data_IF_522218025601
#
_entry.id   IF_522218025601
#
_cell.length_a   1.000
_cell.length_b   1.000
_cell.length_c   1.000
_cell.angle_alpha   90.00
_cell.angle_beta   90.00
_cell.angle_gamma   90.00
#
_symmetry.space_group_name_H-M   'P 1'
#
loop_
_entity.id
_entity.type
_entity.pdbx_description
1 polymer ?
#
# COMPACT_ATOMS: atom_id res chain seq x y z
N UNK A 1 -6.16 27.26 -27.59
CA UNK A 1 -6.96 26.33 -26.99
C UNK A 1 -6.60 25.52 -25.45
N UNK A 2 -6.67 25.91 -24.45
CA UNK A 2 -6.63 25.30 -23.16
C UNK A 2 -7.33 23.81 -23.06
N UNK A 3 -6.09 23.02 -23.20
CA UNK A 3 -7.09 21.38 -23.06
C UNK A 3 -7.73 21.77 -21.88
N UNK A 4 -8.27 21.34 -21.59
CA UNK A 4 -9.28 20.84 -21.02
C UNK A 4 -8.67 19.79 -20.13
N UNK A 5 -7.90 19.63 -19.08
CA UNK A 5 -7.74 18.38 -18.08
C UNK A 5 -8.32 17.47 -18.01
N UNK A 6 -8.03 16.46 -18.49
CA UNK A 6 -8.73 15.17 -17.95
C UNK A 6 -8.94 14.60 -16.61
N UNK A 7 -10.03 14.75 -15.86
CA UNK A 7 -10.18 14.10 -14.19
C UNK A 7 -10.33 12.41 -14.25
N UNK A 8 -9.42 12.13 -13.72
CA UNK A 8 -9.41 10.81 -14.01
C UNK A 8 -10.08 10.53 -12.44
N UNK A 9 -11.21 9.35 -12.85
CA UNK A 9 -11.75 8.65 -11.80
C UNK A 9 -11.24 7.21 -11.43
N UNK A 10 -10.70 7.43 -10.15
CA UNK A 10 -10.18 6.35 -9.25
C UNK A 10 -11.12 5.43 -8.35
N UNK A 11 -11.43 4.28 -8.59
CA UNK A 11 -12.22 3.43 -7.65
C UNK A 11 -11.29 2.98 -6.91
N UNK A 12 -10.90 2.91 -5.28
CA UNK A 12 -10.37 2.21 -4.42
C UNK A 12 -11.57 1.49 -3.95
N UNK A 13 -11.09 -0.07 -4.05
CA UNK A 13 -12.13 -1.16 -3.72
C UNK A 13 -11.41 -2.00 -2.70
N UNK A 14 -11.57 -1.73 -1.33
CA UNK A 14 -10.90 -3.14 -0.33
C UNK A 14 -12.13 -3.79 0.17
N UNK A 15 -10.86 -4.72 0.58
CA UNK A 15 -11.93 -6.13 1.41
C UNK A 15 -10.83 -6.70 2.30
N UNK A 16 -10.83 -6.33 3.42
CA UNK A 16 -10.15 -5.98 4.55
C UNK A 16 -8.91 -5.16 4.80
N UNK A 17 -7.65 -5.38 5.65
CA UNK A 17 -6.94 -4.41 6.21
C UNK A 17 -5.54 -4.75 6.03
N UNK A 18 -5.01 -4.21 5.41
CA UNK A 18 -3.21 -3.95 5.43
C UNK A 18 -2.95 -2.70 5.18
N UNK A 19 -1.13 -2.29 5.80
CA UNK A 19 -1.21 -0.89 5.79
C UNK A 19 -0.95 -0.12 5.08
N UNK A 20 -1.09 -0.45 4.37
CA UNK A 20 -0.92 0.00 2.50
C UNK A 20 -2.46 0.80 2.38
N UNK A 21 -3.57 -0.05 2.96
CA UNK A 21 -4.79 -0.03 2.65
C UNK A 21 -5.50 1.64 3.14
N UNK A 22 -5.00 2.10 4.16
CA UNK A 22 -4.96 3.49 5.19
C UNK A 22 -4.03 4.61 4.15
N UNK A 23 -3.03 4.40 3.24
CA UNK A 23 -2.24 5.22 2.97
C UNK A 23 -2.53 5.45 1.83
N UNK A 24 -3.16 4.84 1.00
CA UNK A 24 -3.59 5.16 -0.25
C UNK A 24 -4.09 6.20 -0.60
N UNK A 25 -5.13 5.94 0.27
CA UNK A 25 -6.38 7.71 -0.62
C UNK A 25 -6.00 8.60 0.68
N UNK A 26 -5.24 8.58 1.16
CA UNK A 26 -4.76 10.03 1.89
C UNK A 26 -3.70 10.60 1.07
N UNK A 27 -3.16 10.01 0.35
CA UNK A 27 -1.68 10.50 -0.98
C UNK A 27 -2.35 10.19 -2.07
N UNK A 28 -3.56 9.72 -2.14
CA UNK A 28 -4.13 10.26 -4.02
C UNK A 28 -4.99 11.09 -3.45
N UNK A 29 -5.59 11.40 -2.72
CA UNK A 29 -6.38 12.55 -2.48
C UNK A 29 -5.62 13.65 -1.78
N UNK A 30 -4.48 13.79 -1.35
CA UNK A 30 -3.51 15.06 -0.94
C UNK A 30 -4.23 16.18 -0.16
N UNK A 31 -5.26 15.71 0.30
CA UNK A 31 -6.02 16.75 1.32
C UNK A 31 -6.89 17.70 -0.05
N UNK A 32 -7.32 16.91 -0.49
CA UNK A 32 -8.50 17.34 -2.07
C UNK A 32 -7.47 18.91 -2.48
N UNK A 33 -6.18 18.70 -2.71
CA UNK A 33 -5.20 19.68 -3.34
C UNK A 33 -5.37 19.25 -4.76
N UNK A 34 -5.35 18.37 -5.10
CA UNK A 34 -5.24 17.25 -6.80
C UNK A 34 -6.12 17.49 -7.69
N UNK A 35 -6.25 18.25 -8.47
CA UNK A 35 -7.76 18.42 -9.15
C UNK A 35 -7.52 17.58 -10.85
N UNK A 36 -6.69 16.72 -10.71
CA UNK A 36 -6.44 15.91 -12.32
C UNK A 36 -6.78 14.66 -11.71
N UNK A 37 -7.58 14.32 -10.36
CA UNK A 37 -8.40 12.88 -10.12
C UNK A 37 -9.09 13.56 -9.04
N UNK A 38 -10.43 12.38 -9.43
CA UNK A 38 -11.63 12.58 -8.22
C UNK A 38 -11.43 10.64 -7.87
N UNK A 39 -11.52 10.44 -6.34
CA UNK A 39 -11.08 9.45 -5.77
C UNK A 39 -12.51 9.08 -4.81
N UNK A 40 -13.17 7.54 -5.21
CA UNK A 40 -14.14 6.82 -4.53
C UNK A 40 -13.74 5.88 -3.78
N UNK A 41 -14.26 5.61 -2.57
CA UNK A 41 -13.56 4.25 -1.69
C UNK A 41 -15.09 3.52 -1.35
N UNK A 42 -14.60 2.21 -1.50
CA UNK A 42 -15.73 1.25 -1.72
C UNK A 42 -14.98 0.42 -0.85
N UNK A 43 -16.03 -0.21 0.38
CA UNK A 43 -15.08 -1.38 1.32
C UNK A 43 -16.35 -2.47 2.36
N UNK A 44 -15.72 -3.52 2.25
CA UNK A 44 -16.64 -4.31 2.81
C UNK A 44 -15.56 -4.47 4.06
N UNK A 45 -15.03 -3.49 4.65
CA UNK A 45 -14.67 -3.38 5.85
C UNK A 45 -13.70 -4.90 5.91
N UNK A 46 -13.15 -5.51 7.48
CA UNK A 46 -12.44 -6.67 7.21
C UNK A 46 -12.96 -7.87 6.40
N UNK A 47 -14.07 -8.06 6.29
CA UNK A 47 -14.62 -9.30 5.67
C UNK A 47 -14.59 -9.23 4.31
N UNK A 48 -13.71 -10.61 3.81
CA UNK A 48 -13.54 -10.82 2.70
C UNK A 48 -14.63 -12.55 2.20
N UNK A 49 -15.46 -12.37 2.69
CA UNK A 49 -16.38 -13.62 2.17
C UNK A 49 -16.57 -13.31 0.33
N UNK A 50 -17.44 -14.46 -0.40
CA UNK A 50 -18.10 -14.14 -1.49
C UNK A 50 -18.97 -13.40 -1.69
N UNK A 51 -19.88 -13.78 -0.64
CA UNK A 51 -20.68 -12.16 -0.36
C UNK A 51 -20.03 -10.83 -0.33
N UNK A 52 -19.79 -10.64 0.25
CA UNK A 52 -18.97 -9.32 0.73
C UNK A 52 -18.31 -8.61 -0.58
N UNK A 53 -17.46 -9.77 -0.86
CA UNK A 53 -16.91 -9.03 -2.37
C UNK A 53 -17.41 -9.23 -3.15
N UNK A 54 -18.66 -9.84 -3.95
CA UNK A 54 -19.93 -9.23 -4.54
C UNK A 54 -20.73 -7.72 -4.64
N UNK A 55 -21.16 -7.77 -2.95
CA UNK A 55 -21.68 -6.49 -2.89
C UNK A 55 -20.49 -5.27 -3.25
N UNK A 56 -19.17 -5.22 -3.05
CA UNK A 56 -18.62 -4.24 -3.22
C UNK A 56 -17.94 -4.57 -4.88
N UNK A 57 -18.42 -5.35 -5.42
CA UNK A 57 -18.00 -5.51 -6.98
C UNK A 57 -19.27 -4.52 -7.63
N UNK A 58 -20.60 -5.01 -7.08
CA UNK A 58 -21.86 -4.50 -8.00
C UNK A 58 -22.09 -2.99 -7.67
N UNK A 59 -21.54 -2.44 -6.21
CA UNK A 59 -21.52 -0.98 -5.79
C UNK A 59 -20.22 -0.48 -6.58
N UNK A 60 -18.95 -0.92 -7.18
CA UNK A 60 -18.18 -0.41 -7.81
C UNK A 60 -18.34 0.02 -9.30
N UNK A 61 -19.29 -1.53 -9.81
CA UNK A 61 -19.18 -1.23 -10.67
C UNK A 61 -20.13 -0.53 -11.76
N UNK A 62 -21.36 0.08 -10.59
CA UNK A 62 -21.81 1.45 -10.32
C UNK A 62 -21.37 2.18 -10.96
N UNK A 63 -19.67 3.27 -10.42
CA UNK A 63 -19.39 4.01 -10.35
C UNK A 63 -19.03 4.36 -11.83
N UNK A 64 -18.81 5.75 -12.38
CA UNK A 64 -17.95 6.06 -13.33
C UNK A 64 -16.41 6.27 -13.03
N UNK A 65 -15.82 5.28 -13.74
CA UNK A 65 -14.54 4.86 -13.11
C UNK A 65 -13.58 4.41 -14.44
N UNK A 66 -12.38 5.07 -14.23
CA UNK A 66 -11.47 4.72 -15.12
C UNK A 66 -10.56 4.28 -14.60
N UNK A 67 -9.68 3.95 -13.58
CA UNK A 67 -9.09 3.29 -12.72
C UNK A 67 -9.29 2.17 -11.77
N UNK A 68 -9.42 1.51 -11.15
CA UNK A 68 -9.67 0.06 -10.25
C UNK A 68 -8.70 0.08 -9.57
N UNK A 69 -8.66 0.10 -8.57
CA UNK A 69 -7.29 -0.20 -7.17
C UNK A 69 -7.78 -0.93 -6.03
N UNK A 70 -7.79 -2.36 -6.23
CA UNK A 70 -8.36 -3.35 -5.25
C UNK A 70 -7.20 -3.88 -4.47
N UNK A 71 -8.11 -3.59 -2.42
CA UNK A 71 -6.56 -3.65 -1.85
C UNK A 71 -7.35 -5.18 -0.70
N UNK A 72 -6.27 -6.09 -1.23
CA UNK A 72 -6.82 -7.32 -0.25
C UNK A 72 -6.01 -7.72 0.43
N UNK A 73 -5.84 -7.97 1.98
CA UNK A 73 -4.72 -8.40 2.94
C UNK A 73 -4.37 -9.90 2.06
N UNK A 74 -4.77 -10.75 1.61
CA UNK A 74 -4.50 -12.00 1.19
C UNK A 74 -5.52 -12.15 -0.34
N UNK A 75 -4.73 -11.56 -1.34
CA UNK A 75 -5.43 -11.82 -3.06
C UNK A 75 -4.83 -13.14 -3.58
N UNK A 76 -4.59 -13.89 -2.83
CA UNK A 76 -4.33 -15.55 -3.53
C UNK A 76 -5.93 -16.13 -2.95
N UNK A 77 -6.62 -15.82 -2.69
CA UNK A 77 -8.34 -16.39 -1.48
C UNK A 77 -9.08 -16.26 -2.90
N UNK A 78 -9.78 -16.90 -3.34
CA UNK A 78 -10.48 -16.79 -4.80
C UNK A 78 -11.50 -15.49 -4.83
N UNK A 79 -12.11 -14.92 -3.57
CA UNK A 79 -13.24 -14.15 -3.73
C UNK A 79 -12.38 -13.03 -3.77
N UNK A 80 -11.78 -12.46 -3.10
CA UNK A 80 -10.62 -11.03 -3.51
C UNK A 80 -9.76 -11.18 -5.07
N UNK A 81 -9.70 -12.22 -5.36
CA UNK A 81 -8.68 -12.39 -6.72
C UNK A 81 -9.91 -12.46 -7.78
N UNK A 82 -11.06 -12.80 -7.84
CA UNK A 82 -12.05 -12.92 -8.63
C UNK A 82 -12.61 -11.58 -8.68
N UNK A 83 -12.74 -10.70 -7.34
CA UNK A 83 -13.05 -9.43 -7.39
C UNK A 83 -12.64 -8.29 -8.33
N UNK A 84 -11.01 -8.71 -8.11
CA UNK A 84 -9.90 -7.41 -8.94
C UNK A 84 -10.20 -8.16 -10.76
N UNK A 85 -9.95 -9.47 -10.65
CA UNK A 85 -10.36 -9.78 -12.38
C UNK A 85 -11.73 -9.77 -12.85
N UNK A 86 -12.61 -9.81 -12.08
CA UNK A 86 -14.21 -9.09 -13.04
C UNK A 86 -14.18 -8.06 -13.29
N UNK A 87 -13.42 -6.98 -12.02
CA UNK A 87 -13.51 -5.01 -12.38
C UNK A 87 -12.50 -4.85 -13.27
N UNK A 88 -11.40 -6.20 -13.67
CA UNK A 88 -10.80 -5.90 -14.30
C UNK A 88 -11.07 -6.05 -15.70
N UNK A 89 -12.21 -6.87 -16.13
CA UNK A 89 -12.99 -6.86 -17.71
C UNK A 89 -13.27 -5.44 -17.90
N UNK A 90 -13.93 -4.47 -16.67
CA UNK A 90 -14.95 -3.43 -17.08
C UNK A 90 -13.91 -2.23 -17.41
N UNK A 91 -12.55 -2.07 -16.40
CA UNK A 91 -11.48 -0.70 -16.75
C UNK A 91 -10.05 -1.28 -16.46
N UNK A 92 -9.31 -1.04 -16.31
CA UNK A 92 -7.46 -0.98 -15.80
C UNK A 92 -8.10 -1.47 -14.59
N UNK A 93 -7.02 -1.97 -14.09
CA UNK A 93 -7.18 -2.51 -12.35
C UNK A 93 -5.52 -3.05 -11.96
N UNK A 94 -5.66 -2.32 -11.03
CA UNK A 94 -4.60 -2.85 -10.40
C UNK A 94 -4.61 -3.29 -8.69
N UNK A 95 -4.38 -4.73 -8.81
CA UNK A 95 -4.64 -5.88 -7.05
C UNK A 95 -3.58 -5.06 -6.46
N UNK A 96 -3.50 -4.64 -5.45
CA UNK A 96 -2.75 -4.06 -4.21
C UNK A 96 -3.19 -5.47 -2.90
N UNK A 97 -2.22 -6.21 -2.74
CA UNK A 97 -1.86 -6.92 -1.71
C UNK A 97 -0.58 -7.42 -1.03
N UNK A 98 -0.78 -8.36 -0.07
CA UNK A 98 0.41 -8.74 1.09
C UNK A 98 1.40 -9.82 0.13
N UNK A 99 2.55 -10.54 0.75
CA UNK A 99 3.11 -11.57 0.49
C UNK A 99 2.22 -12.64 -0.56
N UNK A 100 1.21 -13.19 0.42
CA UNK A 100 0.67 -14.57 -0.15
C UNK A 100 0.12 -14.26 -1.46
N UNK A 101 -0.16 -13.41 -2.21
CA UNK A 101 -0.47 -13.14 -3.61
C UNK A 101 0.38 -13.28 -4.66
N UNK A 102 1.52 -13.01 -4.17
CA UNK A 102 2.61 -13.44 -4.69
C UNK A 102 2.40 -14.78 -5.58
N UNK A 103 2.33 -15.80 -4.98
CA UNK A 103 1.88 -16.92 -5.51
C UNK A 103 0.24 -16.97 -6.94
N UNK A 104 -0.01 -16.15 -7.14
CA UNK A 104 -0.69 -15.99 -8.28
C UNK A 104 -0.63 -15.06 -9.41
N UNK A 105 0.52 -14.56 -9.27
CA UNK A 105 1.45 -13.43 -10.02
C UNK A 105 1.09 -13.72 -11.32
N UNK A 106 1.27 -15.32 -12.42
CA UNK A 106 1.48 -15.59 -12.89
C UNK A 106 0.11 -15.63 -13.33
N UNK A 107 -0.97 -15.95 -13.12
CA UNK A 107 -1.88 -15.45 -13.54
C UNK A 107 -2.78 -14.91 -13.37
N UNK A 108 -2.37 -13.48 -13.43
CA UNK A 108 -2.99 -12.00 -13.19
C UNK A 108 -1.72 -11.72 -14.43
N UNK A 109 -0.74 -11.88 -15.08
CA UNK A 109 -0.20 -11.02 -15.72
C UNK A 109 -0.50 -10.48 -17.23
N UNK A 110 -1.66 -11.16 -17.64
CA UNK A 110 -2.62 -10.76 -18.91
C UNK A 110 -3.75 -10.01 -18.76
N UNK A 111 -4.27 -10.03 -17.84
CA UNK A 111 -5.34 -9.75 -17.10
C UNK A 111 -5.71 -8.97 -16.51
N UNK A 112 -4.47 -8.15 -15.49
CA UNK A 112 -4.87 -6.79 -14.70
C UNK A 112 -3.23 -6.67 -13.89
N UNK A 113 -2.96 -5.48 -13.78
CA UNK A 113 -1.73 -4.83 -12.79
C UNK A 113 -2.08 -5.68 -11.45
N UNK A 114 -0.57 -5.57 -10.67
CA UNK A 114 -0.63 -5.92 -9.66
C UNK A 114 0.90 -5.23 -8.77
N UNK A 115 0.07 -5.02 -7.60
CA UNK A 115 1.55 -4.35 -6.43
C UNK A 115 1.55 -5.56 -5.28
N UNK A 116 2.33 -6.48 -5.14
CA UNK A 116 2.45 -7.38 -4.03
C UNK A 116 3.60 -6.17 -3.03
N UNK A 117 3.39 -6.14 -1.66
CA UNK A 117 4.22 -5.65 -0.54
C UNK A 117 4.35 -6.68 0.45
N UNK A 118 5.75 -7.13 0.34
CA UNK A 118 6.34 -8.54 1.01
C UNK A 118 6.32 -8.28 2.33
N UNK A 119 6.29 -6.99 2.87
CA UNK A 119 6.60 -6.13 4.51
C UNK A 119 5.31 -5.54 5.09
N UNK A 120 4.31 -5.51 4.48
CA UNK A 120 2.81 -5.56 4.79
C UNK A 120 2.11 -6.08 5.84
N UNK A 121 2.52 -6.11 6.97
CA UNK A 121 1.02 -6.82 7.75
C UNK A 121 0.15 -7.32 7.90
N UNK A 122 -0.73 -7.76 8.32
CA UNK A 122 -2.01 -8.08 8.81
C UNK A 122 -2.24 -6.59 9.88
N UNK A 123 -3.65 -5.95 9.64
CA UNK A 123 -3.80 -5.11 11.00
C UNK A 123 -4.99 -5.37 11.04
N UNK A 124 -5.54 -5.10 12.57
CA UNK A 124 -6.37 -5.28 13.43
C UNK A 124 -7.00 -6.48 13.45
N UNK A 125 -5.98 -7.38 13.28
CA UNK A 125 -6.27 -9.40 12.94
C UNK A 125 -7.09 -9.77 14.34
N UNK A 126 -6.81 -8.95 15.96
CA UNK A 126 -7.27 -10.25 17.02
C UNK A 126 -7.82 -9.77 18.01
N UNK A 127 -8.97 -9.96 18.20
CA UNK A 127 -10.36 -9.15 19.16
C UNK A 127 -9.29 -9.08 20.37
N UNK A 128 -8.54 -10.46 21.26
CA UNK A 128 -8.01 -10.68 22.54
C UNK A 128 -7.47 -9.67 22.37
N UNK A 129 -6.12 -9.34 21.52
CA UNK A 129 -5.07 -8.51 21.85
C UNK A 129 -5.98 -6.93 21.32
N UNK A 130 -7.41 -6.78 20.85
CA UNK A 130 -7.48 -5.24 20.42
C UNK A 130 -7.94 -4.25 21.84
N UNK A 131 -6.71 -3.48 22.76
CA UNK A 131 -7.20 -2.47 23.11
C UNK A 131 -6.70 -1.61 21.72
N UNK A 132 -7.32 -0.32 21.78
CA UNK A 132 -7.43 0.67 20.64
C UNK A 132 -6.15 1.01 21.20
N UNK A 133 -5.34 1.27 22.08
CA UNK A 133 -3.99 1.84 22.27
C UNK A 133 -3.29 0.41 21.66
N UNK A 134 -2.95 -0.82 21.99
CA UNK A 134 -2.45 -1.43 21.05
C UNK A 134 -2.47 -1.21 19.39
N UNK A 135 -3.29 -1.14 18.96
CA UNK A 135 -3.75 -1.15 17.89
C UNK A 135 -3.48 -0.35 17.18
N UNK A 136 -3.62 0.90 17.66
CA UNK A 136 -3.45 2.11 17.01
C UNK A 136 -2.32 2.24 17.43
N UNK A 137 -1.15 1.43 18.18
CA UNK A 137 0.57 1.48 17.59
C UNK A 137 1.15 1.09 17.16
N UNK A 138 0.64 -0.48 16.99
CA UNK A 138 1.13 -1.05 15.93
C UNK A 138 0.59 -0.55 14.51
N UNK A 139 -0.37 -0.42 14.26
CA UNK A 139 -0.67 0.00 12.85
C UNK A 139 0.01 1.48 12.85
N UNK A 140 0.50 2.35 13.25
CA UNK A 140 1.01 3.67 13.15
C UNK A 140 2.76 3.28 12.83
N UNK A 141 3.42 1.84 13.50
CA UNK A 141 4.58 1.72 13.33
C UNK A 141 4.51 0.79 11.79
N UNK A 142 3.45 -0.15 11.58
CA UNK A 142 3.42 -0.73 9.97
C UNK A 142 3.39 0.50 9.04
N UNK A 143 2.69 1.99 8.95
CA UNK A 143 2.48 3.19 8.75
C UNK A 143 4.26 3.61 8.46
N UNK A 144 4.81 3.73 9.45
CA UNK A 144 5.58 4.91 9.86
C UNK A 144 7.04 3.34 8.39
N UNK A 145 7.03 2.04 9.18
CA UNK A 145 7.91 1.54 8.37
C UNK A 145 7.85 1.54 6.75
N UNK A 146 6.67 1.55 6.59
CA UNK A 146 5.89 1.67 5.06
C UNK A 146 6.57 3.01 4.15
N UNK A 147 6.17 3.78 4.68
CA UNK A 147 6.59 4.92 4.03
C UNK A 147 7.93 5.43 4.40
N UNK A 148 8.50 5.19 5.57
CA UNK A 148 10.11 5.83 5.43
C UNK A 148 11.34 4.74 4.50
N UNK A 149 10.90 3.30 4.57
CA UNK A 149 11.78 2.20 3.95
C UNK A 149 11.37 2.88 2.31
N UNK A 150 10.47 2.95 1.37
CA UNK A 150 10.24 3.48 0.40
C UNK A 150 9.03 2.70 -0.31
N UNK A 151 8.47 1.36 0.79
CA UNK A 151 7.83 0.45 0.11
C UNK A 151 6.41 1.29 -0.38
N UNK A 152 5.62 2.24 0.20
CA UNK A 152 4.95 3.46 -0.10
C UNK A 152 5.28 3.93 -1.40
N UNK A 153 6.07 4.28 -1.41
CA UNK A 153 6.46 5.35 -2.47
C UNK A 153 7.06 4.15 -3.81
N UNK A 154 7.30 3.01 -3.66
CA UNK A 154 7.19 2.30 -5.21
C UNK A 154 5.80 2.23 -5.87
N UNK A 155 5.16 1.65 -4.50
CA UNK A 155 3.69 1.58 -5.11
C UNK A 155 2.72 2.80 -5.61
N UNK A 156 3.30 4.58 -5.18
CA UNK A 156 2.39 5.53 -5.51
C UNK A 156 3.05 5.61 -6.94
N UNK A 157 4.50 5.42 -7.36
CA UNK A 157 4.84 5.45 -8.44
C UNK A 157 4.51 4.85 -9.55
N UNK A 158 4.12 3.49 -9.44
CA UNK A 158 3.24 2.76 -10.26
C UNK A 158 1.77 3.42 -10.75
N UNK A 159 1.25 3.48 -9.64
CA UNK A 159 -0.18 4.11 -9.58
C UNK A 159 -0.32 5.51 -10.41
N UNK A 160 1.11 6.47 -9.91
CA UNK A 160 0.90 7.81 -10.84
C UNK A 160 1.71 7.53 -12.05
N UNK A 161 1.98 6.49 -12.76
CA UNK A 161 2.24 6.11 -13.80
C UNK A 161 1.05 5.77 -14.85
N UNK A 162 0.35 4.87 -14.16
CA UNK A 162 -1.01 4.38 -14.74
C UNK A 162 -1.97 5.55 -14.78
N UNK A 163 -2.15 6.64 -13.47
CA UNK A 163 -2.54 7.65 -13.90
C UNK A 163 -2.59 8.50 -15.09
N UNK A 164 -1.24 8.98 -14.83
CA UNK A 164 -0.70 9.92 -16.31
C UNK A 164 -0.83 9.32 -17.70
N UNK A 165 -0.96 7.99 -17.48
CA UNK A 165 -1.17 7.02 -18.99
C UNK A 165 -2.82 7.56 -19.51
N UNK A 166 -3.38 7.54 -18.46
CA UNK A 166 -4.70 7.86 -18.70
C UNK A 166 -5.08 9.45 -19.04
N UNK A 167 -4.46 9.82 -18.54
CA UNK A 167 -4.59 11.70 -18.28
C UNK A 167 -4.24 12.12 -20.21
N UNK A 168 -3.48 11.56 -20.17
CA UNK A 168 -2.69 11.74 -21.76
C UNK A 168 -3.44 10.25 -22.49
N UNK A 169 -4.55 10.01 -22.63
CA UNK A 169 -5.17 8.64 -23.82
C UNK A 169 -3.56 8.60 -24.31
N UNK A 170 -3.09 7.38 -23.10
CA UNK A 170 -2.18 6.81 -23.94
C UNK A 170 -2.89 5.01 -23.87
N UNK A 171 -1.58 3.77 -23.82
CA UNK A 171 -1.80 2.53 -24.35
C UNK A 171 -1.57 2.10 -22.72
N UNK A 172 -2.79 1.86 -21.34
CA UNK A 172 -2.05 1.84 -20.05
C UNK A 172 -1.22 -0.03 -19.89
N UNK A 173 0.00 0.49 -19.31
CA UNK A 173 0.50 -0.35 -19.14
C UNK A 173 0.25 -0.59 -17.56
N UNK A 174 -0.05 -1.63 -17.23
CA UNK A 174 -0.26 -2.25 -15.69
C UNK A 174 1.06 -2.56 -15.06
N UNK A 175 0.93 -1.96 -14.12
CA UNK A 175 2.25 -2.45 -12.70
C UNK A 175 2.12 -3.95 -12.84
N UNK A 176 3.40 -5.04 -12.82
CA UNK A 176 3.76 -5.96 -12.56
C UNK A 176 4.77 -6.20 -10.93
N UNK A 177 4.26 -6.00 -10.16
CA UNK A 177 5.86 -5.73 -9.32
C UNK A 177 4.99 -6.27 -7.76
N UNK A 178 6.36 -7.05 -7.32
CA UNK A 178 6.77 -7.47 -6.09
C UNK A 178 7.41 -6.75 -5.25
N UNK A 179 7.15 -5.75 -4.02
CA UNK A 179 7.81 -4.84 -3.57
C UNK A 179 8.75 -6.13 -2.23
N UNK A 180 9.93 -6.33 -2.64
CA UNK A 180 11.01 -6.44 -1.51
C UNK A 180 12.06 -5.54 -1.08
N UNK A 181 12.65 -5.73 -0.05
CA UNK A 181 13.73 -4.86 0.31
C UNK A 181 14.38 -4.04 -0.45
N UNK A 182 15.00 -4.73 -1.36
CA UNK A 182 15.62 -3.79 -2.53
C UNK A 182 14.86 -2.70 -3.47
N UNK A 183 13.68 -3.25 -3.70
CA UNK A 183 12.59 -2.59 -4.60
C UNK A 183 12.44 -0.89 -3.39
N UNK A 184 11.69 -1.40 -2.19
CA UNK A 184 11.66 -1.00 -1.57
C UNK A 184 12.65 0.28 -1.24
N UNK A 185 13.83 -0.23 -0.48
CA UNK A 185 14.78 0.86 -0.19
C UNK A 185 15.35 1.98 -1.37
N UNK A 186 15.67 1.17 -2.43
CA UNK A 186 15.89 2.32 -3.94
C UNK A 186 14.87 2.74 -4.30
N UNK A 187 13.61 2.92 -3.64
CA UNK A 187 12.53 4.23 -3.95
C UNK A 187 12.48 4.75 -2.64
N UNK A 188 12.97 4.58 -1.83
CA UNK A 188 12.49 5.30 -0.30
C UNK A 188 13.45 7.01 -0.47
N UNK A 189 14.50 7.33 -1.76
CA UNK A 189 14.32 8.74 -1.76
C UNK A 189 16.29 8.32 -0.54
N UNK A 190 16.14 7.76 0.45
CA UNK A 190 17.59 8.24 1.33
C UNK A 190 18.81 8.14 0.42
N UNK A 191 19.65 9.36 0.87
CA UNK A 191 20.69 9.13 -0.15
C UNK A 191 22.38 8.76 0.69
N UNK A 192 22.03 8.72 2.29
CA UNK A 192 23.36 7.94 3.29
C UNK A 192 23.35 6.73 3.50
N UNK A 193 24.45 5.97 3.12
CA UNK A 193 24.65 4.52 3.15
C UNK A 193 23.85 3.91 4.77
N UNK A 194 24.06 4.46 5.71
CA UNK A 194 23.79 3.86 6.63
C UNK A 194 21.82 4.27 7.18
N UNK A 195 21.67 5.23 6.79
CA UNK A 195 20.35 5.65 6.71
C UNK A 195 19.84 4.19 5.46
N UNK A 196 19.81 4.02 4.57
CA UNK A 196 19.59 2.94 3.88
C UNK A 196 19.96 1.35 4.16
N UNK A 197 20.73 1.16 5.15
CA UNK A 197 21.22 -0.05 5.64
C UNK A 197 19.85 -0.15 6.68
N UNK A 198 19.65 0.85 7.61
CA UNK A 198 18.97 0.98 8.76
C UNK A 198 17.34 0.77 7.95
N UNK A 199 17.09 1.26 7.30
CA UNK A 199 15.79 1.01 6.45
C UNK A 199 15.50 -0.66 5.90
N UNK A 200 16.62 -0.67 5.17
CA UNK A 200 17.02 -2.08 5.28
C UNK A 200 16.32 -3.15 6.15
N UNK A 201 17.04 -2.70 7.48
CA UNK A 201 16.68 -3.86 8.50
C UNK A 201 15.66 -3.80 8.95
N UNK A 202 14.98 -2.68 8.65
CA UNK A 202 13.66 -2.33 8.79
C UNK A 202 12.38 -3.02 8.49
N UNK A 203 12.76 -2.71 7.26
CA UNK A 203 11.78 -3.75 6.11
C UNK A 203 12.14 -5.50 6.08
N UNK A 204 13.00 -5.87 6.66
CA UNK A 204 13.03 -7.21 6.49
C UNK A 204 12.28 -7.17 7.67
N UNK A 205 12.61 -6.84 9.15
CA UNK A 205 11.68 -7.37 10.21
C UNK A 205 10.27 -7.18 10.15
N UNK A 206 9.65 -6.23 9.20
CA UNK A 206 8.45 -6.06 8.70
C UNK A 206 7.80 -7.51 7.67
N UNK A 207 9.26 -7.45 7.32
CA UNK A 207 8.27 -9.04 6.41
C UNK A 207 8.16 -10.17 7.39
N UNK A 208 9.35 -10.32 8.73
CA UNK A 208 9.32 -11.12 9.69
C UNK A 208 7.43 -11.08 10.28
N UNK A 209 7.27 -9.85 10.68
CA UNK A 209 6.25 -9.76 11.39
C UNK A 209 5.01 -10.05 10.33
N UNK A 210 5.05 -9.53 9.10
CA UNK A 210 3.90 -9.89 8.34
C UNK A 210 4.14 -11.65 8.31
N UNK A 211 4.74 -12.18 8.35
CA UNK A 211 4.53 -13.47 8.28
C UNK A 211 4.32 -14.54 9.91
N UNK A 212 4.71 -13.82 10.70
CA UNK A 212 4.58 -13.75 12.53
C UNK A 212 2.68 -13.50 12.58
N UNK A 213 2.33 -12.56 11.87
CA UNK A 213 1.04 -11.83 12.07
C UNK A 213 0.32 -12.90 11.71
N UNK A 214 0.25 -13.01 10.25
CA UNK A 214 -0.32 -14.54 9.64
C UNK A 214 -0.64 -15.62 9.89
N UNK A 215 0.36 -16.26 10.69
CA UNK A 215 0.41 -17.30 11.26
C UNK A 215 -0.14 -17.37 12.51
N UNK A 216 -0.18 -16.43 13.34
CA UNK A 216 -0.96 -16.09 14.98
C UNK A 216 -2.41 -15.99 14.19
N UNK A 217 -2.57 -15.22 13.57
CA UNK A 217 -4.02 -15.24 12.97
C UNK A 217 -4.66 -16.32 12.27
N UNK A 218 -3.80 -16.92 11.58
CA UNK A 218 -4.42 -18.33 10.51
C UNK A 218 -4.21 -19.68 10.67
N UNK A 219 -2.92 -19.89 11.43
CA UNK A 219 -2.34 -21.46 11.80
C UNK A 219 -2.37 -21.97 13.24
N UNK A 220 -2.08 -20.85 14.23
CA UNK A 220 -1.48 -21.56 15.09
C UNK A 220 -3.27 -21.54 15.83
N UNK A 221 -3.32 -22.81 16.37
CA UNK A 221 -4.84 -23.03 17.07
C UNK A 221 -4.66 -22.96 18.95
N UNK A 222 -3.85 -23.31 19.56
CA UNK A 222 -3.38 -23.26 20.76
C UNK A 222 -3.31 -21.48 21.13
N UNK A 223 -4.26 -21.21 22.35
CA UNK A 223 -4.54 -19.69 22.40
C UNK A 223 -3.38 -19.04 23.06
N UNK A 224 -2.92 -20.15 23.97
CA UNK A 224 -1.17 -19.44 24.64
C UNK A 224 0.00 -18.70 23.94
N UNK A 225 -0.07 -19.69 22.98
CA UNK A 225 1.07 -19.62 21.45
C UNK A 225 0.79 -18.76 20.36
N UNK A 226 -0.69 -18.71 20.13
CA UNK A 226 -1.34 -17.70 19.54
C UNK A 226 -0.97 -16.08 19.86
N UNK A 227 -1.24 -15.50 21.38
CA UNK A 227 -1.23 -14.55 21.75
C UNK A 227 0.36 -14.29 22.18
N UNK A 228 1.36 -15.17 22.18
CA UNK A 228 2.47 -14.94 22.43
C UNK A 228 3.33 -14.62 20.83
N UNK A 229 2.76 -15.05 19.59
CA UNK A 229 2.90 -14.61 18.33
C UNK A 229 2.77 -13.51 18.51
N UNK A 230 1.41 -13.63 18.62
CA UNK A 230 1.05 -12.21 18.32
C UNK A 230 2.08 -11.35 18.85
N UNK A 231 2.08 -11.30 19.97
CA UNK A 231 2.74 -10.16 21.40
C UNK A 231 4.07 -9.76 20.52
N UNK A 232 5.03 -11.06 20.13
CA UNK A 232 5.87 -10.69 19.82
C UNK A 232 5.94 -10.02 18.24
N UNK A 233 5.11 -9.70 17.18
CA UNK A 233 5.18 -9.33 16.29
C UNK A 233 4.65 -7.59 16.37
N UNK A 234 3.99 -7.46 17.32
CA UNK A 234 4.23 -6.26 18.19
C UNK A 234 5.33 -5.34 18.45
N UNK A 235 6.30 -6.23 19.17
CA UNK A 235 7.32 -5.84 19.50
C UNK A 235 8.71 -5.76 18.50
N UNK A 236 8.68 -6.42 17.67
CA UNK A 236 9.24 -6.96 16.25
C UNK A 236 8.94 -5.40 15.63
N UNK A 237 7.61 -4.91 15.20
CA UNK A 237 7.39 -3.62 14.27
C UNK A 237 7.44 -2.47 14.81
N UNK A 238 7.71 -2.46 16.19
CA UNK A 238 7.88 -1.11 16.78
C UNK A 238 9.67 -1.11 16.75
N UNK A 239 10.41 -2.14 16.72
CA UNK A 239 11.82 -2.07 16.55
C UNK A 239 11.92 -1.88 15.24
N UNK A 240 11.31 -2.26 14.36
CA UNK A 240 11.06 -1.95 12.50
C UNK A 240 11.32 -0.27 13.17
N UNK A 241 10.33 0.43 13.42
CA UNK A 241 9.24 1.66 13.36
C UNK A 241 10.91 2.48 13.88
N UNK A 242 11.54 1.80 14.66
CA UNK A 242 12.85 3.20 15.59
C UNK A 242 13.66 2.94 14.62
N UNK A 243 14.33 1.30 14.10
CA UNK A 243 15.26 1.84 12.31
C UNK A 243 14.80 2.69 11.52
N UNK A 244 13.34 2.95 11.11
CA UNK A 244 13.23 3.58 10.01
C UNK A 244 13.17 5.09 10.82
N UNK A 245 12.64 5.86 11.63
CA UNK A 245 12.71 6.47 12.35
C UNK A 245 14.03 7.24 12.58
N UNK A 246 15.16 6.41 13.02
CA UNK A 246 16.49 6.47 12.74
C UNK A 246 17.16 6.90 11.27
N UNK A 247 16.61 5.89 10.46
CA UNK A 247 17.37 6.33 9.04
C UNK A 247 16.55 7.20 8.85
N UNK A 248 15.90 7.87 8.79
CA UNK A 248 14.96 9.32 8.63
C UNK A 248 15.56 10.61 9.21
N UNK A 249 16.06 9.92 10.62
CA UNK A 249 16.83 11.22 11.22
C UNK A 249 18.31 11.55 10.80
N UNK A 250 18.72 10.60 10.36
CA UNK A 250 20.00 10.86 9.25
C UNK A 250 20.06 12.00 7.93
N UNK A 251 19.01 11.14 7.60
CA UNK A 251 18.88 12.06 6.28
C UNK A 251 18.39 13.98 6.57
N UNK A 252 17.96 13.83 7.99
CA UNK A 252 17.51 15.22 8.32
C UNK A 252 18.82 15.79 8.82
N UNK A 253 19.50 15.40 9.85
CA UNK A 253 20.86 15.94 9.80
C UNK A 253 21.77 16.34 8.99
N UNK A 254 21.37 15.78 7.40
CA UNK A 254 22.13 16.07 6.73
C UNK A 254 21.24 17.41 5.57
N UNK A 255 19.94 17.25 5.96
CA UNK A 255 19.23 18.20 5.26
C UNK A 255 19.16 17.79 3.60
N UNK A 256 19.02 16.31 3.83
CA UNK A 256 18.77 15.47 2.49
C UNK A 256 17.40 14.86 2.25
N UNK A 257 16.50 14.89 3.11
CA UNK A 257 15.37 14.02 3.15
C UNK A 257 14.24 14.76 1.46
N UNK A 258 14.36 13.51 0.91
CA UNK A 258 13.64 13.67 -0.07
C UNK A 258 12.28 13.99 -0.12
N UNK A 259 11.61 14.58 -0.35
CA UNK A 259 9.99 15.05 -0.22
C UNK A 259 9.34 15.58 -1.90
N UNK A 260 8.54 14.16 -2.03
CA UNK A 260 7.92 14.21 -3.28
C UNK A 260 6.34 14.38 -2.90
N UNK A 261 5.82 15.62 -3.44
CA UNK A 261 4.37 16.07 -2.88
C UNK A 261 4.04 16.37 -5.16
N UNK A 262 2.71 16.15 -4.60
CA UNK A 262 2.11 16.56 -6.33
C UNK A 262 1.74 18.14 -6.54
N UNK A 263 1.63 18.74 -7.12
CA UNK A 263 0.67 19.90 -7.47
C UNK A 263 -1.06 19.62 -8.02
N UNK A 264 -1.61 20.42 -7.67
CA UNK A 264 -3.14 20.81 -8.26
C UNK A 264 -3.06 19.83 -9.95
N UNK A 265 -2.16 19.98 -10.65
CA UNK A 265 -2.46 18.89 -12.27
C UNK A 265 -1.98 17.49 -11.57
N UNK A 266 -1.22 17.23 -10.49
CA UNK A 266 -1.04 15.77 -10.60
C UNK A 266 0.87 15.89 -10.78
N UNK A 267 1.26 16.66 -11.05
CA UNK A 267 2.60 16.64 -11.18
C UNK A 267 3.72 16.63 -10.28
N UNK A 268 4.55 15.49 -9.72
CA UNK A 268 5.26 15.27 -9.04
C UNK A 268 6.33 16.76 -8.77
N UNK A 269 6.74 17.13 -7.29
CA UNK A 269 7.40 18.46 -7.41
C UNK A 269 8.33 17.45 -6.34
N UNK A 270 9.61 17.94 -6.51
CA UNK A 270 10.93 16.87 -5.65
C UNK A 270 11.05 17.86 -4.71
N UNK A 271 11.39 18.61 -3.22
CA UNK A 271 12.13 19.00 -2.39
C UNK A 271 13.04 18.23 -1.96
N UNK A 272 14.10 18.40 -1.85
CA UNK A 272 15.46 17.84 -0.96
C UNK A 272 16.14 18.82 0.34
N UNK A 273 16.27 19.74 0.09
CA UNK A 273 16.83 20.78 1.20
C UNK A 273 15.45 20.97 2.17
N UNK A 274 15.26 21.60 3.54
CA UNK A 274 14.24 22.37 4.15
C UNK A 274 13.49 23.95 3.35
N UNK A 275 14.98 24.56 3.11
CA UNK A 275 14.69 25.96 2.19
C UNK A 275 14.47 26.03 0.99
N UNK A 276 14.80 24.87 0.00
CA UNK A 276 14.42 24.64 -1.19
C UNK A 276 13.11 25.12 -2.09
N UNK A 277 12.64 26.39 -2.65
CA UNK A 277 11.24 26.21 -3.34
C UNK A 277 10.65 25.05 -3.79
N UNK A 278 9.36 24.73 -3.65
CA UNK A 278 8.76 23.55 -4.52
C UNK A 278 8.35 23.79 -5.98
#
# INVERSE_FOLDING_TARGET
LIKKQMTVNITVVKTGFIGVTTLIEALLDERASRKDISVRSITSGSKMSVTDTQEVEKLSSSLDTDLYIVVSPNASLDAPKNLALNLGKIKPTILISDNPASKIKDELVDKIGYVFVQGDPLIGIHKEFLDPIEMSNFNSDVLKVLSITGAFRALINEIDTVIEQIKNSQSVVLPKLVIGKHTAVSSSGLTNPYSKAKALASYEIARLVARLSAEGAYKEKDRERRLLIVSASHELIRQAAKLADEAREIEKQNDSVNRNIHDSSGKTLTKKKFFDSV
#
